data_IF_545356203266
#
_entry.id   IF_545356203266
#
_cell.length_a   1.000
_cell.length_b   1.000
_cell.length_c   1.000
_cell.angle_alpha   90.00
_cell.angle_beta   90.00
_cell.angle_gamma   90.00
#
_symmetry.space_group_name_H-M   'P 1'
#
loop_
_entity.id
_entity.type
_entity.pdbx_description
1 polymer ?
#
# COMPACT_ATOMS: atom_id res chain seq x y z
N UNK A 1 28.63 -44.37 64.46
CA UNK A 1 29.60 -43.81 63.99
C UNK A 1 30.45 -44.40 62.50
N UNK A 2 29.85 -44.00 61.30
CA UNK A 2 30.59 -44.17 60.00
C UNK A 2 30.05 -43.14 58.85
N UNK A 3 30.13 -42.08 58.66
CA UNK A 3 29.84 -41.42 57.72
C UNK A 3 30.99 -42.01 56.13
N UNK A 4 30.84 -42.22 54.92
CA UNK A 4 30.52 -41.10 53.80
C UNK A 4 29.79 -42.31 52.40
N UNK A 5 30.00 -41.06 51.47
CA UNK A 5 29.90 -41.50 49.86
C UNK A 5 28.62 -41.22 49.25
N UNK A 6 28.54 -40.27 48.69
CA UNK A 6 26.95 -39.65 47.83
C UNK A 6 27.50 -40.52 46.67
N UNK A 7 26.40 -40.35 45.90
CA UNK A 7 26.52 -40.84 44.16
C UNK A 7 25.31 -41.24 43.56
N UNK A 8 24.51 -39.98 42.81
CA UNK A 8 23.78 -39.69 41.55
C UNK A 8 22.24 -40.59 41.65
N UNK A 9 21.48 -39.78 41.55
CA UNK A 9 20.42 -39.62 39.93
C UNK A 9 19.33 -40.38 40.83
N UNK A 10 18.44 -39.58 40.94
CA UNK A 10 16.67 -39.60 41.15
C UNK A 10 16.11 -38.21 40.24
N UNK A 11 15.21 -38.34 39.52
CA UNK A 11 14.34 -38.00 38.59
C UNK A 11 13.84 -38.46 37.39
N UNK A 12 12.06 -39.04 37.63
CA UNK A 12 10.83 -38.93 37.80
C UNK A 12 11.03 -37.80 36.66
N UNK A 13 10.08 -38.57 35.58
CA UNK A 13 9.16 -37.87 34.86
C UNK A 13 7.67 -38.87 34.51
N UNK A 14 6.76 -37.73 35.12
CA UNK A 14 5.22 -38.45 34.92
C UNK A 14 4.78 -38.29 33.57
N UNK A 15 3.92 -39.46 33.35
CA UNK A 15 2.82 -39.31 32.43
C UNK A 15 1.29 -38.50 32.33
N UNK A 16 1.13 -38.15 31.39
CA UNK A 16 -0.25 -37.56 31.06
C UNK A 16 -1.05 -36.89 29.84
N UNK A 17 -1.84 -37.45 29.60
CA UNK A 17 -2.33 -37.82 28.68
C UNK A 17 -3.77 -36.22 27.93
N UNK A 18 -3.45 -35.79 26.44
CA UNK A 18 -4.46 -35.27 25.34
C UNK A 18 -5.62 -34.39 25.97
N UNK A 19 -5.54 -33.28 25.56
CA UNK A 19 -7.05 -32.51 25.01
C UNK A 19 -6.81 -32.11 23.74
N UNK A 20 -7.59 -32.61 22.59
CA UNK A 20 -7.67 -31.99 20.95
C UNK A 20 -8.96 -31.10 21.46
N UNK A 21 -8.97 -29.40 20.90
CA UNK A 21 -9.77 -28.29 20.87
C UNK A 21 -9.16 -28.07 19.06
N UNK A 22 -9.99 -28.25 18.21
CA UNK A 22 -9.83 -27.65 17.11
C UNK A 22 -10.44 -26.24 16.88
N UNK A 23 -10.13 -24.99 17.39
CA UNK A 23 -10.56 -23.79 17.29
C UNK A 23 -10.88 -23.40 15.18
N UNK A 24 -11.74 -24.08 14.72
CA UNK A 24 -12.37 -23.56 13.67
C UNK A 24 -12.40 -22.08 13.85
N UNK A 25 -11.67 -21.24 13.37
CA UNK A 25 -12.10 -20.00 13.31
C UNK A 25 -11.99 -19.05 11.98
N UNK A 26 -13.61 -19.27 11.90
CA UNK A 26 -13.85 -18.58 10.47
C UNK A 26 -13.27 -17.11 10.75
N UNK A 27 -11.78 -16.88 10.51
CA UNK A 27 -11.55 -15.29 10.32
C UNK A 27 -12.23 -14.78 9.15
N UNK A 28 -12.51 -14.07 9.81
CA UNK A 28 -13.34 -12.57 8.80
C UNK A 28 -11.73 -12.34 8.16
N UNK A 29 -11.62 -12.26 6.85
CA UNK A 29 -10.46 -12.20 5.78
C UNK A 29 -10.09 -10.96 6.67
N UNK A 30 -9.32 -10.07 7.28
CA UNK A 30 -8.40 -9.11 7.73
C UNK A 30 -8.02 -8.67 6.59
N UNK A 31 -8.84 -7.45 5.76
CA UNK A 31 -8.00 -6.81 4.62
C UNK A 31 -6.55 -6.39 5.14
N UNK A 32 -5.91 -7.15 4.86
CA UNK A 32 -4.16 -6.28 4.85
C UNK A 32 -3.90 -4.80 4.46
N UNK A 33 -3.50 -4.23 5.29
CA UNK A 33 -3.40 -2.44 4.68
C UNK A 33 -1.81 -2.97 3.35
N UNK A 34 -2.11 -2.29 2.84
CA UNK A 34 -1.22 -2.32 1.53
C UNK A 34 0.04 -1.46 2.74
N UNK A 35 0.96 -2.34 2.14
CA UNK A 35 2.54 -2.19 2.24
C UNK A 35 3.29 -0.80 1.69
N UNK A 36 2.81 0.58 1.87
CA UNK A 36 2.88 2.01 1.06
C UNK A 36 4.32 2.14 0.38
N UNK A 37 5.23 1.89 0.88
CA UNK A 37 6.34 1.96 0.36
C UNK A 37 7.15 0.61 -0.97
N UNK A 38 6.61 -0.44 -0.62
CA UNK A 38 6.64 -1.69 -1.81
C UNK A 38 6.21 -1.85 -2.25
N UNK A 39 4.37 -1.23 -2.03
CA UNK A 39 3.87 -1.02 -3.45
C UNK A 39 4.13 0.20 -4.56
N UNK A 40 5.21 1.28 -3.88
CA UNK A 40 5.23 2.38 -4.59
C UNK A 40 6.25 1.45 -5.48
N UNK A 41 7.70 1.54 -4.66
CA UNK A 41 8.43 0.94 -5.85
C UNK A 41 7.79 0.05 -6.28
N UNK A 42 7.69 -1.12 -6.47
CA UNK A 42 7.17 -2.48 -7.33
C UNK A 42 6.81 -1.43 -8.61
N UNK A 43 5.66 -0.53 -8.35
CA UNK A 43 4.98 0.56 -9.33
C UNK A 43 6.14 0.82 -10.35
N UNK A 44 7.17 1.51 -9.53
CA UNK A 44 8.07 2.29 -10.13
C UNK A 44 9.25 1.75 -10.36
N UNK A 45 9.29 0.04 -10.26
CA UNK A 45 10.39 -0.52 -11.00
C UNK A 45 10.09 -1.44 -11.84
N UNK A 46 8.39 -1.66 -12.12
CA UNK A 46 7.38 -2.48 -13.03
C UNK A 46 7.55 -2.11 -13.98
N UNK A 47 6.45 -1.02 -14.13
CA UNK A 47 5.86 0.34 -15.04
C UNK A 47 6.55 0.88 -15.55
N UNK A 48 6.71 0.61 -17.01
CA UNK A 48 7.33 1.51 -17.96
C UNK A 48 6.44 3.20 -18.12
N UNK A 49 7.28 4.24 -17.54
CA UNK A 49 7.36 5.53 -17.48
C UNK A 49 8.15 6.20 -18.86
N UNK A 50 7.12 6.74 -19.62
CA UNK A 50 7.71 7.95 -20.34
C UNK A 50 8.77 8.99 -20.25
N UNK A 51 8.62 9.48 -18.98
CA UNK A 51 9.51 10.21 -17.95
C UNK A 51 10.28 9.91 -17.08
N UNK A 52 11.11 10.46 -16.70
CA UNK A 52 11.83 10.33 -15.35
C UNK A 52 10.84 10.67 -14.53
N UNK A 53 10.34 9.82 -13.33
CA UNK A 53 9.46 10.03 -11.88
C UNK A 53 10.56 10.75 -10.37
N UNK A 54 10.11 11.62 -10.23
CA UNK A 54 10.94 12.54 -9.01
C UNK A 54 10.16 12.14 -7.37
N UNK A 55 10.95 11.33 -6.42
CA UNK A 55 10.02 11.50 -5.44
C UNK A 55 9.71 13.14 -4.71
N UNK A 56 8.65 13.39 -4.49
CA UNK A 56 7.82 14.53 -3.95
C UNK A 56 6.98 14.01 -2.45
N UNK A 57 7.20 14.94 -1.84
CA UNK A 57 6.19 15.11 -0.75
C UNK A 57 4.98 15.24 -1.28
N UNK A 58 4.25 14.56 -0.14
CA UNK A 58 2.51 14.59 -1.06
C UNK A 58 1.87 15.67 -0.48
N UNK A 59 2.11 16.81 0.18
CA UNK A 59 1.30 17.99 0.61
C UNK A 59 1.92 19.13 -0.63
N UNK A 60 3.08 18.50 -1.13
CA UNK A 60 3.16 19.55 -2.72
C UNK A 60 2.59 19.59 -3.31
N UNK A 61 1.75 18.39 -3.10
CA UNK A 61 1.19 17.58 -4.50
C UNK A 61 -0.74 17.67 -4.36
N UNK A 62 -0.97 17.39 -3.33
CA UNK A 62 -2.61 16.94 -3.02
C UNK A 62 -2.90 18.06 -1.77
N UNK A 63 -3.86 18.86 -1.61
CA UNK A 63 -4.28 19.72 -0.51
C UNK A 63 -5.07 18.26 0.03
N UNK A 64 -4.45 18.35 1.21
CA UNK A 64 -4.89 17.23 2.17
C UNK A 64 -4.60 17.27 4.13
N UNK A 65 -4.90 19.13 4.17
CA UNK A 65 -4.66 19.54 5.79
C UNK A 65 -5.44 18.73 6.56
N UNK A 66 -7.09 18.53 6.50
CA UNK A 66 -7.62 18.12 7.19
C UNK A 66 -7.60 16.56 7.43
N UNK A 67 -6.81 15.88 6.91
CA UNK A 67 -6.11 14.07 6.37
C UNK A 67 -5.61 14.31 6.95
N UNK A 68 -5.55 12.74 8.11
CA UNK A 68 -4.58 12.52 8.74
C UNK A 68 -3.39 11.27 8.09
N UNK A 69 -2.95 11.64 7.63
CA UNK A 69 -1.77 10.56 6.55
C UNK A 69 -0.62 10.05 7.74
N UNK A 70 -0.24 9.25 7.89
CA UNK A 70 0.60 8.44 8.49
C UNK A 70 1.84 7.82 7.49
N UNK A 71 1.88 7.76 6.70
CA UNK A 71 2.65 7.49 5.58
C UNK A 71 2.30 7.73 4.35
N UNK A 72 3.29 8.45 3.95
CA UNK A 72 3.47 8.36 1.86
C UNK A 72 4.39 8.17 1.36
N UNK A 73 4.42 7.54 -0.05
CA UNK A 73 5.65 7.98 -0.98
C UNK A 73 4.81 8.45 -2.38
N UNK A 74 5.14 9.24 -2.77
CA UNK A 74 5.01 10.17 -4.16
C UNK A 74 5.39 10.31 -4.88
N UNK A 75 5.73 9.74 -6.34
CA UNK A 75 6.82 10.03 -7.34
C UNK A 75 5.76 11.09 -8.83
N UNK A 76 6.42 11.77 -8.86
CA UNK A 76 5.57 12.65 -9.85
C UNK A 76 6.70 12.93 -11.29
N UNK A 77 6.02 12.93 -12.74
CA UNK A 77 7.05 13.58 -13.43
C UNK A 77 7.60 15.06 -13.34
N UNK A 78 7.94 15.25 -14.67
CA UNK A 78 8.75 16.59 -15.09
C UNK A 78 7.54 17.76 -14.88
N UNK A 79 6.32 17.28 -15.17
CA UNK A 79 5.33 17.88 -15.78
C UNK A 79 5.37 17.50 -17.47
N UNK A 80 5.97 16.99 -18.11
CA UNK A 80 6.02 16.99 -19.44
C UNK A 80 4.88 15.78 -19.56
N UNK A 81 4.70 14.96 -18.79
CA UNK A 81 4.17 13.64 -19.04
C UNK A 81 3.06 14.05 -17.72
N UNK A 82 1.58 13.33 -17.62
CA UNK A 82 1.12 12.88 -16.83
C UNK A 82 0.87 12.01 -15.66
N UNK A 83 2.61 11.66 -15.94
CA UNK A 83 2.48 10.26 -15.14
C UNK A 83 3.07 10.70 -13.26
N UNK A 84 2.14 9.50 -12.48
CA UNK A 84 2.15 9.61 -11.18
C UNK A 84 2.33 8.75 -10.35
N UNK A 85 2.65 8.18 -9.27
CA UNK A 85 2.94 7.03 -8.56
C UNK A 85 2.21 7.86 -7.18
N UNK A 86 1.29 8.02 -6.60
CA UNK A 86 0.96 7.96 -4.98
C UNK A 86 0.30 6.43 -4.42
N UNK A 87 1.71 6.45 -3.30
CA UNK A 87 0.67 5.49 -2.20
C UNK A 87 0.68 6.27 -0.96
N UNK A 88 -0.65 6.44 -0.59
CA UNK A 88 -0.85 7.00 1.20
C UNK A 88 -1.90 6.31 2.11
N UNK A 89 -1.50 5.91 2.90
CA UNK A 89 -1.96 5.70 4.35
C UNK A 89 -2.48 6.51 5.52
N UNK A 90 -3.62 6.52 5.46
CA UNK A 90 -4.08 7.27 7.03
C UNK A 90 -4.32 6.89 7.81
N UNK A 91 -4.79 7.45 9.04
CA UNK A 91 -4.94 7.11 10.19
C UNK A 91 -6.34 6.72 10.13
N UNK A 92 -7.68 6.38 9.67
CA UNK A 92 -9.02 6.24 9.45
C UNK A 92 -9.44 5.52 8.22
N UNK A 93 -9.86 4.96 8.67
CA UNK A 93 -10.87 4.43 6.74
C UNK A 93 -11.76 5.36 5.79
N UNK A 94 -12.00 6.51 6.63
CA UNK A 94 -12.37 8.01 6.40
C UNK A 94 -11.61 9.01 5.83
N UNK A 95 -10.48 8.90 6.76
CA UNK A 95 -9.05 10.02 5.70
C UNK A 95 -8.88 9.23 4.81
N UNK A 96 -8.59 7.80 4.70
CA UNK A 96 -8.47 7.07 3.38
C UNK A 96 -9.42 7.44 2.13
N UNK A 97 -10.41 7.71 2.91
CA UNK A 97 -11.59 7.93 1.16
C UNK A 97 -11.39 9.40 1.22
N UNK A 98 -11.06 10.42 1.89
CA UNK A 98 -10.84 11.26 1.84
C UNK A 98 -9.91 11.88 0.80
N UNK A 99 -8.88 11.01 0.78
CA UNK A 99 -7.46 10.84 0.23
C UNK A 99 -7.70 10.60 -0.51
N UNK A 100 -8.29 9.23 -1.12
CA UNK A 100 -9.31 9.01 -2.21
C UNK A 100 -9.77 9.87 -3.33
N UNK A 101 -10.47 10.84 -2.53
CA UNK A 101 -11.49 12.18 -3.49
C UNK A 101 -10.27 13.01 -3.85
N UNK A 102 -9.36 13.31 -3.29
CA UNK A 102 -8.44 14.30 -3.58
C UNK A 102 -7.18 13.39 -4.51
N UNK A 103 -7.13 12.36 -4.84
CA UNK A 103 -6.50 11.93 -5.70
C UNK A 103 -7.13 11.94 -7.10
N UNK A 104 -8.64 11.53 -6.63
CA UNK A 104 -9.48 11.75 -8.09
C UNK A 104 -9.62 13.25 -8.93
N UNK A 105 -9.70 13.81 -7.41
CA UNK A 105 -9.77 15.68 -8.16
C UNK A 105 -8.28 15.99 -8.72
N UNK A 106 -6.80 15.82 -8.36
CA UNK A 106 -6.36 15.84 -9.23
C UNK A 106 -6.08 15.30 -10.33
N UNK A 107 -6.39 13.90 -10.55
CA UNK A 107 -6.63 13.62 -11.84
C UNK A 107 -7.74 14.15 -13.11
N UNK A 108 -8.25 14.69 -12.02
CA UNK A 108 -9.52 15.52 -13.48
C UNK A 108 -8.89 17.23 -13.11
N UNK A 109 -8.14 17.19 -12.13
CA UNK A 109 -7.21 19.11 -12.68
C UNK A 109 -6.18 18.78 -13.59
N UNK A 110 -5.08 17.86 -13.68
CA UNK A 110 -4.64 17.39 -14.79
C UNK A 110 -5.41 16.93 -16.48
N UNK A 111 -6.86 16.79 -16.09
CA UNK A 111 -7.12 16.17 -17.41
C UNK A 111 -7.81 17.62 -18.20
N UNK A 112 -7.99 18.55 -17.06
CA UNK A 112 -7.99 20.06 -17.68
C UNK A 112 -7.12 20.76 -18.38
N UNK A 113 -5.49 20.29 -17.41
CA UNK A 113 -4.60 20.93 -17.80
C UNK A 113 -4.12 20.94 -19.35
N UNK A 114 -4.56 19.25 -19.44
CA UNK A 114 -3.80 18.73 -20.75
C UNK A 114 -5.19 18.28 -22.12
N UNK A 115 -6.11 18.98 -21.30
CA UNK A 115 -7.19 19.08 -22.37
C UNK A 115 -6.84 19.71 -24.24
N UNK A 116 -6.11 20.86 -23.96
CA UNK A 116 -5.79 21.42 -25.11
C UNK A 116 -4.75 21.03 -26.35
N UNK A 117 -3.80 20.47 -25.36
CA UNK A 117 -2.74 20.62 -25.80
C UNK A 117 -1.62 19.12 -25.90
N UNK A 118 -1.87 17.55 -25.17
CA UNK A 118 -1.46 16.43 -25.03
C UNK A 118 -2.48 15.65 -25.70
N UNK A 119 -3.39 14.81 -26.23
CA UNK A 119 -4.39 13.67 -26.23
C UNK A 119 -3.81 12.29 -25.67
N UNK A 120 -2.79 12.13 -25.57
CA UNK A 120 -1.69 10.95 -25.45
C UNK A 120 -2.03 10.89 -23.85
N UNK A 121 -1.61 12.06 -23.16
CA UNK A 121 -1.73 12.06 -21.43
C UNK A 121 -2.88 12.47 -20.97
N UNK A 122 -4.35 12.29 -21.93
CA UNK A 122 -5.89 12.70 -21.66
C UNK A 122 -6.59 11.07 -21.42
N UNK A 123 -5.58 9.76 -22.59
CA UNK A 123 -6.15 8.93 -22.61
C UNK A 123 -5.33 8.27 -21.12
N UNK A 124 -4.44 8.56 -21.26
CA UNK A 124 -3.29 8.36 -19.76
C UNK A 124 -4.66 8.13 -18.32
N UNK A 125 -4.94 9.88 -18.44
CA UNK A 125 -5.98 10.01 -17.05
C UNK A 125 -6.69 9.33 -17.09
N UNK A 126 -7.42 9.62 -18.30
CA UNK A 126 -9.33 8.72 -18.31
C UNK A 126 -8.91 6.71 -17.86
N UNK A 127 -7.45 6.56 -17.57
CA UNK A 127 -7.19 5.26 -17.28
C UNK A 127 -6.73 5.18 -15.67
N UNK A 128 -6.44 6.22 -15.29
CA UNK A 128 -6.14 6.54 -13.97
C UNK A 128 -6.39 4.96 -12.89
N UNK A 129 -5.61 4.73 -12.77
CA UNK A 129 -5.22 3.79 -11.23
C UNK A 129 -5.80 4.34 -9.91
N UNK A 130 -7.49 4.25 -9.19
CA UNK A 130 -7.10 4.51 -8.06
C UNK A 130 -7.92 3.16 -7.48
N UNK A 131 -6.85 3.09 -6.47
CA UNK A 131 -7.44 1.87 -5.67
C UNK A 131 -7.40 1.87 -3.88
N UNK A 132 -8.29 1.69 -3.30
CA UNK A 132 -8.32 1.78 -1.87
C UNK A 132 -8.57 0.41 -1.46
N UNK A 133 -7.61 0.57 -0.20
CA UNK A 133 -7.58 -0.83 0.36
C UNK A 133 -7.42 -0.70 1.74
N UNK A 134 -8.28 -1.23 3.07
CA UNK A 134 -8.04 -0.68 4.55
C UNK A 134 -8.15 1.12 4.15
N UNK A 135 -7.13 1.44 5.23
CA UNK A 135 -6.49 3.03 5.10
C UNK A 135 -5.59 3.42 4.70
N UNK A 136 -5.66 2.10 3.19
CA UNK A 136 -4.55 3.18 2.23
C UNK A 136 -5.39 3.31 0.77
N UNK A 137 -4.99 4.49 0.03
CA UNK A 137 -5.35 4.92 -1.08
C UNK A 137 -3.99 4.62 -1.95
N UNK A 138 -3.80 3.91 -3.19
CA UNK A 138 -3.12 4.06 -4.23
C UNK A 138 -3.14 4.97 -5.17
N UNK A 139 -2.93 5.69 -6.28
CA UNK A 139 -2.85 6.06 -7.55
C UNK A 139 -1.91 5.74 -8.09
N UNK A 140 -1.55 5.35 -9.69
CA UNK A 140 -1.06 4.81 -10.53
C UNK A 140 -1.32 5.68 -11.66
N UNK A 141 -0.98 6.89 -12.80
CA UNK A 141 -0.91 7.07 -13.96
C UNK A 141 0.36 6.81 -15.09
N UNK A 142 0.16 5.65 -16.30
CA UNK A 142 1.07 5.27 -16.68
C UNK A 142 0.20 4.87 -17.78
N UNK A 143 1.19 4.79 -19.07
CA UNK A 143 0.12 3.72 -20.35
C UNK A 143 -0.12 1.97 -20.09
N UNK A 144 0.48 1.66 -18.99
CA UNK A 144 0.19 0.11 -18.06
C UNK A 144 -0.95 0.05 -17.54
N UNK A 145 -1.90 0.85 -17.13
CA UNK A 145 -2.51 0.62 -16.39
C UNK A 145 -3.74 -0.15 -15.97
N UNK A 146 -3.65 -1.35 -17.21
CA UNK A 146 -3.64 -2.64 -16.08
C UNK A 146 -2.70 -3.96 -15.87
N UNK A 147 -1.61 -3.46 -16.16
CA UNK A 147 -0.59 -4.00 -15.18
C UNK A 147 0.21 -3.54 -13.53
N UNK A 148 -0.35 -2.00 -13.74
CA UNK A 148 -0.80 -1.26 -12.42
C UNK A 148 -1.72 -2.18 -11.37
N UNK A 149 -3.05 -1.83 -12.42
CA UNK A 149 -3.96 -2.20 -11.28
C UNK A 149 -3.67 -3.57 -11.02
N UNK A 150 -3.00 -4.79 -11.40
CA UNK A 150 -2.76 -6.04 -10.88
C UNK A 150 -1.99 -5.60 -9.62
N UNK A 151 -0.53 -5.30 -10.28
CA UNK A 151 0.24 -4.77 -8.91
C UNK A 151 -0.24 -4.20 -7.77
N UNK A 152 -1.34 -3.37 -8.04
CA UNK A 152 -2.17 -2.63 -6.59
C UNK A 152 -2.50 -3.45 -6.13
N UNK A 153 -3.29 -4.23 -6.62
CA UNK A 153 -4.56 -5.97 -6.23
C UNK A 153 -3.82 -6.61 -5.46
N UNK A 154 -2.44 -6.77 -6.04
CA UNK A 154 -1.48 -7.97 -5.59
C UNK A 154 -0.77 -7.69 -4.34
N UNK A 155 -0.74 -6.07 -3.93
CA UNK A 155 -0.44 -5.50 -2.40
C UNK A 155 -1.29 -5.33 -1.47
N UNK A 156 -2.34 -5.45 -2.12
CA UNK A 156 -3.80 -5.15 -1.13
C UNK A 156 -4.65 -6.91 -0.63
N UNK A 157 -3.42 -8.05 -1.25
CA UNK A 157 -4.26 -8.93 -0.54
C UNK A 157 -3.12 -9.94 0.72
#
# INVERSE_FOLDING_TARGET
>A
MKFNEMKKRIMMGFLGAAVLIAFTGCGKKSEKDIDVKAAADHLLSEINYEDQLAEVSYDVVYDMEDIKVTESVVYVSSGATAEEIAAIKCETKEDAAKAQTALEERVEEQKESFENYVPEELAKLDKAVIVKSGNTVVLSISNEDAKAKEIIKEASK
#
